data_IF_322461445224
#
_entry.id   IF_322461445224
#
_cell.length_a   1.000
_cell.length_b   1.000
_cell.length_c   1.000
_cell.angle_alpha   90.00
_cell.angle_beta   90.00
_cell.angle_gamma   90.00
#
_symmetry.space_group_name_H-M   'P 1'
#
loop_
_entity.id
_entity.type
_entity.pdbx_description
1 polymer ?
#
# COMPACT_ATOMS: atom_id res chain seq x y z
N UNK A 1 13.53 9.35 -7.68
CA UNK A 1 12.67 9.56 -6.41
C UNK A 1 11.32 8.56 -6.67
N UNK A 2 11.36 7.95 -5.41
CA UNK A 2 10.41 6.91 -5.74
C UNK A 2 9.17 7.54 -5.02
N UNK A 3 7.99 7.33 -5.68
CA UNK A 3 6.43 7.68 -5.48
C UNK A 3 5.81 6.88 -4.44
N UNK A 4 5.88 5.36 -5.00
CA UNK A 4 5.00 4.05 -3.79
C UNK A 4 5.49 2.97 -5.14
N UNK A 5 5.22 1.70 -4.49
CA UNK A 5 4.67 0.83 -5.29
C UNK A 5 3.55 0.13 -5.41
N UNK A 6 3.36 -0.27 -6.43
CA UNK A 6 2.04 -1.14 -6.92
C UNK A 6 1.66 -2.40 -6.43
N UNK A 7 0.72 -3.07 -6.14
CA UNK A 7 0.68 -3.82 -5.41
C UNK A 7 -0.59 -4.51 -5.93
N UNK A 8 -0.61 -6.08 -5.57
CA UNK A 8 -2.01 -6.77 -6.51
C UNK A 8 -2.97 -6.64 -4.62
N UNK A 9 -4.07 -7.52 -4.94
CA UNK A 9 -4.41 -7.57 -3.63
C UNK A 9 -5.18 -8.49 -3.56
N UNK A 10 -5.01 -9.26 -2.44
CA UNK A 10 -5.47 -10.37 -1.93
C UNK A 10 -6.74 -10.97 -2.21
N UNK A 11 -7.40 -12.32 -2.90
CA UNK A 11 -8.76 -12.34 -2.81
C UNK A 11 -9.54 -11.30 -3.94
N UNK A 12 -8.70 -10.09 -4.73
CA UNK A 12 -9.46 -9.25 -5.78
C UNK A 12 -8.03 -9.11 -6.99
N UNK A 13 -7.83 -10.11 -7.79
CA UNK A 13 -7.10 -9.66 -8.74
C UNK A 13 -7.13 -8.45 -10.07
N UNK A 14 -8.64 -8.06 -9.71
CA UNK A 14 -8.85 -7.15 -10.97
C UNK A 14 -8.47 -5.81 -10.50
N UNK A 15 -8.52 -5.53 -9.05
CA UNK A 15 -7.74 -4.28 -8.38
C UNK A 15 -6.45 -4.29 -8.40
N UNK A 16 -5.86 -2.65 -8.90
CA UNK A 16 -4.50 -2.70 -8.67
C UNK A 16 -4.54 -1.59 -7.55
N UNK A 17 -3.85 -2.13 -6.19
CA UNK A 17 -3.50 -1.26 -5.03
C UNK A 17 -1.92 -0.16 -5.19
N UNK A 18 -2.00 1.05 -4.53
CA UNK A 18 -0.94 1.90 -4.63
C UNK A 18 -0.71 2.05 -3.62
N UNK A 19 0.62 1.65 -2.81
CA UNK A 19 1.18 2.12 -1.72
C UNK A 19 1.91 3.43 -1.81
N UNK A 20 1.91 4.59 -1.83
CA UNK A 20 2.74 5.74 -1.77
C UNK A 20 3.87 5.77 -0.23
N UNK A 21 4.73 6.16 -0.49
CA UNK A 21 6.01 6.76 0.18
C UNK A 21 5.67 7.49 1.53
N UNK A 22 4.39 8.47 0.99
CA UNK A 22 4.17 9.12 1.76
C UNK A 22 2.83 9.20 2.87
N UNK A 23 2.19 7.37 2.33
CA UNK A 23 1.86 6.99 3.53
C UNK A 23 2.35 5.96 4.30
N UNK A 24 3.36 6.02 4.01
CA UNK A 24 4.12 5.01 5.22
C UNK A 24 4.69 5.65 6.51
N UNK A 25 4.98 5.58 7.23
CA UNK A 25 5.53 5.94 8.60
C UNK A 25 7.40 5.93 8.04
N UNK A 26 7.57 7.49 8.66
CA UNK A 26 9.00 8.03 8.29
C UNK A 26 10.05 7.32 9.09
N UNK A 27 10.98 6.93 8.09
CA UNK A 27 12.00 5.97 7.54
C UNK A 27 11.53 4.84 7.49
N UNK A 28 10.26 4.22 6.93
CA UNK A 28 10.41 2.92 6.64
C UNK A 28 10.21 3.21 5.01
N UNK A 29 10.60 1.42 4.41
CA UNK A 29 10.94 1.39 2.96
C UNK A 29 9.77 0.96 2.79
N UNK A 30 10.00 1.23 1.27
CA UNK A 30 8.75 0.69 0.31
C UNK A 30 8.87 -1.01 0.23
N UNK A 31 7.89 -1.50 0.22
CA UNK A 31 7.78 -3.24 0.27
C UNK A 31 8.76 -3.44 -1.29
N UNK A 32 9.25 -4.91 -1.10
CA UNK A 32 10.37 -5.25 -2.48
C UNK A 32 8.84 -6.37 -2.92
N UNK A 33 9.25 -6.31 -4.18
CA UNK A 33 8.19 -7.22 -4.82
C UNK A 33 8.79 -8.58 -4.67
N UNK A 34 7.68 -9.42 -4.41
CA UNK A 34 7.25 -10.78 -3.63
C UNK A 34 6.87 -10.92 -2.27
N UNK A 35 6.67 -9.67 -1.02
CA UNK A 35 6.95 -9.39 0.12
C UNK A 35 5.33 -9.14 0.11
N UNK A 36 4.69 -9.88 0.89
CA UNK A 36 3.36 -9.64 1.45
C UNK A 36 3.18 -9.24 2.51
N UNK A 37 2.15 -8.24 3.04
CA UNK A 37 1.70 -7.45 3.72
C UNK A 37 0.57 -6.75 4.19
N UNK A 38 0.13 -6.85 5.24
CA UNK A 38 -1.49 -6.49 6.05
C UNK A 38 -1.38 -4.45 5.23
N UNK A 39 -2.27 -4.10 4.67
CA UNK A 39 -3.29 -2.53 4.20
C UNK A 39 -4.29 -2.44 4.73
N UNK A 40 -4.81 -1.19 4.60
CA UNK A 40 -6.14 -0.63 4.63
C UNK A 40 -6.15 0.31 3.80
N UNK A 41 -7.23 0.24 3.01
CA UNK A 41 -7.91 0.79 1.95
C UNK A 41 -8.07 2.26 2.49
N UNK A 42 -7.23 3.35 1.69
CA UNK A 42 -7.02 4.01 2.33
C UNK A 42 -8.24 5.45 1.68
N UNK A 43 -8.18 5.52 0.27
CA UNK A 43 -9.16 5.69 -1.03
C UNK A 43 -9.40 5.09 -2.31
N UNK A 44 -9.77 5.62 -2.98
CA UNK A 44 -10.43 4.98 -4.73
C UNK A 44 -9.99 6.19 -6.05
N UNK A 45 -8.73 6.33 -6.23
CA UNK A 45 -8.69 6.92 -7.43
C UNK A 45 -9.13 6.48 -8.28
N UNK A 46 -10.44 7.04 -8.88
CA UNK A 46 -11.85 6.46 -9.65
C UNK A 46 -10.86 6.77 -11.45
N UNK A 47 -10.09 8.19 -11.29
CA UNK A 47 -9.23 8.18 -12.42
C UNK A 47 -8.48 7.50 -13.12
N UNK A 48 -7.49 6.72 -12.29
CA UNK A 48 -6.43 5.92 -12.34
C UNK A 48 -7.18 4.54 -12.35
N UNK A 49 -8.49 4.24 -11.97
CA UNK A 49 -8.93 2.83 -11.64
C UNK A 49 -7.77 2.15 -10.79
N UNK A 50 -7.30 3.09 -9.23
CA UNK A 50 -6.03 2.27 -8.48
C UNK A 50 -7.00 2.65 -6.98
N UNK A 51 -6.66 1.79 -5.92
CA UNK A 51 -6.30 1.65 -5.04
C UNK A 51 -5.95 2.09 -3.96
N UNK A 52 -5.72 3.47 -3.45
CA UNK A 52 -4.79 3.64 -2.55
C UNK A 52 -4.87 2.99 -0.69
N UNK A 53 -4.02 2.74 -0.76
CA UNK A 53 -3.17 1.59 0.24
C UNK A 53 -2.93 2.78 1.56
N UNK A 54 -2.91 2.30 2.70
CA UNK A 54 -1.92 2.88 3.52
C UNK A 54 -1.74 1.66 4.52
N UNK A 55 -0.31 1.73 5.96
CA UNK A 55 -0.17 -0.01 6.04
C UNK A 55 -1.26 0.11 7.28
N UNK A 56 -1.85 -1.11 7.63
CA UNK A 56 -2.37 -1.67 9.08
C UNK A 56 -1.44 -1.35 10.17
N UNK A 57 -2.08 -0.47 10.79
CA UNK A 57 -1.39 0.09 11.91
C UNK A 57 -0.57 -1.28 12.37
N UNK A 58 0.34 -1.11 12.59
CA UNK A 58 1.45 -2.86 13.26
C UNK A 58 0.92 -1.84 14.79
N UNK A 59 0.43 -2.45 16.04
CA UNK A 59 0.58 -1.57 17.15
C UNK A 59 2.20 -2.10 17.53
N UNK A 60 2.82 -1.09 17.49
CA UNK A 60 3.85 -1.65 18.22
C UNK A 60 3.86 -1.90 19.32
N UNK A 61 4.29 -3.76 19.57
CA UNK A 61 4.09 -4.19 20.85
C UNK A 61 5.20 -3.53 21.44
N UNK A 62 5.11 -2.68 22.76
CA UNK A 62 6.02 -2.48 23.45
C UNK A 62 6.82 -3.40 24.24
#
# INVERSE_FOLDING_TARGET
MTFGVFVEIDGQPDALGLLEITALPRGSELPTVGVYFDAVVADHAAHNWQVRLRPAEVEAGG
#
